data_IF_593372679044
#
_entry.id   IF_593372679044
#
_cell.length_a   1.000
_cell.length_b   1.000
_cell.length_c   1.000
_cell.angle_alpha   90.00
_cell.angle_beta   90.00
_cell.angle_gamma   90.00
#
_symmetry.space_group_name_H-M   'P 1'
#
loop_
_entity.id
_entity.type
_entity.pdbx_description
1 polymer ?
#
# COMPACT_ATOMS: atom_id res chain seq x y z
N UNK A 1 -0.21 -35.64 -4.67
CA UNK A 1 -1.47 -34.25 -4.94
C UNK A 1 -0.49 -33.11 -4.10
N UNK A 2 -0.88 -31.89 -4.14
CA UNK A 2 -0.61 -31.01 -3.92
C UNK A 2 -1.26 -30.96 -2.62
N UNK A 3 -0.27 -30.76 -1.50
CA UNK A 3 -1.12 -29.81 -0.25
C UNK A 3 -1.37 -28.84 -0.15
N UNK A 4 -0.87 -27.84 -0.68
CA UNK A 4 -0.71 -26.32 -1.07
C UNK A 4 -2.39 -25.69 -1.91
N UNK A 5 -3.42 -25.33 -1.05
CA UNK A 5 -4.53 -24.61 -1.56
C UNK A 5 -4.11 -22.86 -2.89
N UNK A 6 -3.79 -23.27 -4.17
CA UNK A 6 -3.46 -22.57 -4.79
C UNK A 6 -4.57 -21.28 -4.88
N UNK A 7 -3.77 -20.13 -5.15
CA UNK A 7 -4.76 -19.31 -5.55
C UNK A 7 -5.81 -19.38 -6.86
N UNK A 8 -5.48 -20.53 -7.47
CA UNK A 8 -6.35 -20.84 -8.44
C UNK A 8 -6.55 -22.16 -8.24
N UNK A 9 -7.58 -22.75 -8.67
CA UNK A 9 -8.15 -24.44 -8.26
C UNK A 9 -8.20 -24.95 -9.01
N UNK A 10 -7.95 -24.51 -10.30
CA UNK A 10 -8.24 -25.32 -12.06
C UNK A 10 -7.03 -25.55 -12.44
N UNK A 11 -6.20 -24.25 -11.92
CA UNK A 11 -4.33 -24.46 -12.12
C UNK A 11 -3.69 -24.61 -11.64
N UNK A 12 -2.63 -25.67 -11.90
CA UNK A 12 -1.20 -26.50 -11.49
C UNK A 12 -0.41 -25.64 -11.51
N UNK A 13 0.25 -24.69 -10.98
CA UNK A 13 1.28 -24.11 -11.10
C UNK A 13 2.72 -24.88 -11.13
N UNK A 14 3.61 -24.44 -12.17
CA UNK A 14 4.97 -25.18 -12.21
C UNK A 14 5.56 -24.50 -10.69
N UNK A 15 6.78 -25.65 -10.31
CA UNK A 15 7.41 -26.12 -9.00
C UNK A 15 8.05 -25.00 -9.58
N UNK A 16 8.73 -23.97 -8.95
CA UNK A 16 9.81 -23.23 -8.70
C UNK A 16 11.03 -24.06 -8.04
N UNK A 17 11.71 -23.71 -8.63
CA UNK A 17 12.93 -24.81 -8.24
C UNK A 17 14.36 -23.49 -7.04
N UNK A 18 14.63 -22.98 -8.00
CA UNK A 18 16.09 -21.92 -7.84
C UNK A 18 15.31 -20.55 -8.37
N UNK A 19 16.21 -19.34 -8.08
CA UNK A 19 16.04 -18.40 -8.63
C UNK A 19 17.57 -17.78 -8.77
N UNK A 20 17.95 -17.36 -10.16
CA UNK A 20 19.12 -16.31 -9.98
C UNK A 20 19.09 -15.25 -10.61
N UNK A 21 19.87 -13.69 -10.14
CA UNK A 21 19.47 -13.00 -10.45
C UNK A 21 18.07 -12.21 -11.11
N UNK A 22 17.66 -11.92 -12.72
CA UNK A 22 16.54 -11.98 -12.76
C UNK A 22 15.55 -13.05 -13.22
N UNK A 23 16.31 -13.96 -13.19
CA UNK A 23 15.82 -15.75 -13.28
C UNK A 23 14.66 -16.63 -12.66
N UNK A 24 14.04 -17.30 -13.04
CA UNK A 24 13.27 -18.52 -12.41
C UNK A 24 13.83 -19.18 -12.80
N UNK A 25 13.92 -20.74 -12.21
CA UNK A 25 13.98 -21.75 -12.58
C UNK A 25 12.75 -22.95 -12.10
N UNK A 26 12.13 -23.42 -12.99
CA UNK A 26 11.37 -25.09 -12.34
C UNK A 26 11.77 -26.25 -12.85
N UNK A 27 11.14 -27.23 -11.87
CA UNK A 27 11.35 -28.56 -11.84
C UNK A 27 11.70 -29.16 -13.19
N UNK A 28 11.61 -28.76 -14.29
CA UNK A 28 11.68 -29.08 -15.58
C UNK A 28 13.06 -28.14 -16.07
N UNK A 29 13.56 -27.69 -15.70
CA UNK A 29 14.59 -26.91 -16.04
C UNK A 29 14.40 -25.49 -16.85
N UNK A 30 13.18 -25.64 -17.02
CA UNK A 30 12.57 -24.24 -17.93
C UNK A 30 12.95 -22.85 -17.05
N UNK A 31 13.61 -21.76 -18.15
CA UNK A 31 13.83 -20.80 -17.26
C UNK A 31 12.96 -19.82 -17.79
N UNK A 32 12.27 -19.18 -16.81
CA UNK A 32 11.93 -17.93 -16.67
C UNK A 32 12.23 -16.42 -16.89
N UNK A 33 12.48 -15.38 -17.70
CA UNK A 33 13.17 -14.21 -17.36
C UNK A 33 11.89 -13.28 -16.30
N UNK A 34 12.41 -13.04 -14.94
CA UNK A 34 11.41 -12.56 -14.32
C UNK A 34 11.00 -10.68 -14.64
N UNK A 35 10.68 -10.16 -15.79
CA UNK A 35 10.74 -8.88 -15.61
C UNK A 35 9.68 -8.38 -14.96
N UNK A 36 9.22 -8.60 -13.72
CA UNK A 36 7.89 -7.98 -13.16
C UNK A 36 8.57 -8.41 -11.39
N UNK A 37 9.94 -8.39 -10.78
CA UNK A 37 9.89 -9.33 -9.58
C UNK A 37 9.13 -9.84 -8.57
N UNK A 38 7.72 -10.64 -9.70
CA UNK A 38 6.64 -11.18 -8.86
C UNK A 38 5.89 -9.96 -8.75
N UNK A 39 5.47 -9.33 -7.10
CA UNK A 39 4.53 -8.51 -7.20
C UNK A 39 5.10 -7.19 -7.02
N UNK A 40 6.36 -6.93 -7.92
CA UNK A 40 7.27 -5.81 -7.53
C UNK A 40 8.40 -6.00 -6.37
N UNK A 41 8.74 -7.31 -5.96
CA UNK A 41 9.14 -7.16 -4.12
C UNK A 41 10.74 -7.65 -4.48
N UNK A 42 10.58 -8.76 -6.06
CA UNK A 42 12.14 -9.01 -5.54
C UNK A 42 13.22 -7.92 -6.95
N UNK A 43 13.05 -6.82 -5.82
CA UNK A 43 13.71 -5.70 -6.67
C UNK A 43 15.40 -5.63 -6.62
N UNK A 44 16.29 -6.61 -5.79
CA UNK A 44 17.58 -7.30 -6.24
C UNK A 44 17.60 -8.61 -6.98
N UNK A 45 16.83 -8.58 -7.39
CA UNK A 45 16.57 -10.20 -7.84
C UNK A 45 16.83 -11.54 -7.26
N UNK A 46 17.41 -12.46 -7.47
CA UNK A 46 16.79 -13.97 -6.65
C UNK A 46 18.72 -14.49 -6.41
N UNK A 47 18.47 -14.74 -4.87
CA UNK A 47 19.77 -15.04 -4.56
C UNK A 47 21.16 -14.32 -4.63
N UNK A 48 20.58 -13.40 -3.82
CA UNK A 48 22.11 -12.94 -3.16
C UNK A 48 22.59 -13.04 -2.15
N UNK A 49 23.90 -13.17 -2.45
CA UNK A 49 24.76 -13.75 -1.79
C UNK A 49 25.06 -13.31 -0.08
N UNK A 50 25.13 -11.61 -0.05
CA UNK A 50 25.31 -10.36 0.92
C UNK A 50 24.04 -10.86 1.82
N UNK A 51 22.80 -10.62 1.28
CA UNK A 51 21.77 -11.21 1.73
C UNK A 51 21.34 -12.10 2.95
N UNK A 52 21.90 -13.27 1.81
CA UNK A 52 21.93 -14.44 2.66
C UNK A 52 22.76 -14.78 3.62
N UNK A 53 24.19 -13.94 3.79
CA UNK A 53 24.80 -14.60 4.23
C UNK A 53 24.79 -13.41 5.39
N UNK A 54 23.80 -11.93 5.62
CA UNK A 54 23.55 -11.56 6.95
C UNK A 54 22.38 -12.12 7.91
N UNK A 55 21.56 -12.83 6.67
CA UNK A 55 20.54 -13.60 7.35
C UNK A 55 20.76 -14.65 7.96
N UNK A 56 22.07 -15.18 7.60
CA UNK A 56 22.12 -16.68 8.52
C UNK A 56 23.14 -16.24 9.36
N UNK A 57 23.64 -15.19 9.72
CA UNK A 57 24.14 -14.63 10.92
C UNK A 57 23.56 -14.28 11.69
N UNK A 58 22.37 -13.77 11.57
CA UNK A 58 21.52 -12.88 12.35
C UNK A 58 20.80 -14.14 13.42
N UNK A 59 20.28 -15.14 12.55
CA UNK A 59 19.95 -16.37 12.64
C UNK A 59 20.29 -17.47 13.77
N UNK A 60 21.64 -17.07 13.45
CA UNK A 60 22.82 -17.92 14.05
C UNK A 60 23.14 -17.10 15.84
N UNK A 61 22.81 -15.75 15.54
CA UNK A 61 23.10 -14.88 17.49
C UNK A 61 21.85 -14.82 17.90
N UNK A 62 20.43 -14.68 16.82
CA UNK A 62 19.08 -14.04 17.30
C UNK A 62 18.21 -14.43 16.37
N UNK A 63 17.38 -15.36 16.20
CA UNK A 63 16.49 -15.27 15.29
C UNK A 63 15.03 -15.36 16.10
N UNK A 64 15.06 -14.36 17.28
CA UNK A 64 13.78 -13.75 17.70
C UNK A 64 13.19 -13.67 19.10
N UNK A 65 13.39 -12.37 18.92
CA UNK A 65 12.65 -11.28 20.27
C UNK A 65 11.63 -10.85 20.07
N UNK A 66 11.05 -10.58 21.08
CA UNK A 66 9.84 -10.08 21.21
C UNK A 66 9.51 -8.63 21.61
N UNK A 67 8.91 -7.82 20.74
CA UNK A 67 8.85 -6.16 20.38
C UNK A 67 8.57 -5.62 21.37
N UNK A 68 7.56 -6.54 22.51
CA UNK A 68 7.02 -6.35 23.55
C UNK A 68 7.71 -5.96 24.46
N UNK A 69 9.32 -6.60 24.85
CA UNK A 69 10.16 -6.54 25.49
C UNK A 69 11.37 -6.20 25.31
N UNK A 70 11.88 -5.86 23.74
CA UNK A 70 13.29 -6.39 23.28
C UNK A 70 13.03 -4.98 22.35
N UNK A 71 14.54 -4.48 21.56
CA UNK A 71 14.50 -4.14 20.48
C UNK A 71 15.53 -5.17 19.92
N UNK A 72 16.17 -5.22 18.92
CA UNK A 72 17.34 -5.61 18.28
C UNK A 72 18.19 -4.64 17.59
N UNK A 73 19.55 -5.12 17.21
CA UNK A 73 20.17 -3.53 16.66
C UNK A 73 19.99 -4.24 14.63
N UNK A 74 19.54 -4.79 14.47
CA UNK A 74 19.06 -4.89 12.76
C UNK A 74 18.07 -3.51 12.90
N UNK A 75 16.73 -4.22 13.96
CA UNK A 75 15.72 -3.61 13.54
C UNK A 75 16.34 -1.93 13.95
N UNK A 76 17.25 -1.05 14.72
CA UNK A 76 17.37 -0.03 14.99
C UNK A 76 18.19 0.84 14.14
N UNK A 77 19.64 -0.13 13.54
CA UNK A 77 20.09 0.73 12.43
C UNK A 77 18.92 0.35 11.09
N UNK A 78 18.30 -0.52 10.62
CA UNK A 78 16.80 -0.43 9.45
C UNK A 78 16.27 1.24 9.93
N UNK A 79 15.72 1.16 11.27
CA UNK A 79 14.92 2.70 11.48
C UNK A 79 15.54 3.55 11.24
N UNK A 80 17.50 3.79 11.76
CA UNK A 80 17.73 5.26 11.51
C UNK A 80 18.34 5.07 9.74
N UNK A 81 18.44 3.96 8.86
CA UNK A 81 18.60 3.94 7.42
C UNK A 81 17.34 4.49 6.79
N UNK A 82 15.67 4.50 7.30
CA UNK A 82 14.74 4.64 7.29
C UNK A 82 14.57 5.55 7.06
N UNK A 83 14.56 6.52 8.25
CA UNK A 83 14.78 7.89 8.64
C UNK A 83 15.61 8.66 8.23
N UNK A 84 17.03 8.56 8.03
CA UNK A 84 17.51 9.28 6.86
C UNK A 84 17.37 9.51 5.61
N UNK A 85 16.59 8.56 4.93
CA UNK A 85 15.88 8.71 3.36
C UNK A 85 14.68 9.18 3.35
N UNK A 86 13.25 8.89 4.31
CA UNK A 86 11.96 9.36 5.21
C UNK A 86 11.80 11.20 4.80
N UNK A 87 10.66 11.67 3.77
CA UNK A 87 10.41 12.68 3.51
C UNK A 87 10.14 13.70 4.59
N UNK A 88 10.24 14.50 4.56
CA UNK A 88 9.61 15.68 5.39
C UNK A 88 10.08 15.37 6.84
N UNK A 89 9.26 15.39 7.84
CA UNK A 89 9.40 15.20 9.02
C UNK A 89 9.11 13.62 10.02
N UNK A 90 8.78 12.88 8.78
CA UNK A 90 8.86 11.06 9.39
C UNK A 90 9.97 10.96 9.54
N UNK A 91 9.62 10.90 11.40
CA UNK A 91 11.31 10.54 12.42
C UNK A 91 10.62 9.08 12.87
N UNK A 92 10.13 8.24 12.61
CA UNK A 92 9.86 7.00 13.62
C UNK A 92 9.28 5.77 12.62
N UNK A 93 9.54 4.78 12.56
CA UNK A 93 9.37 3.71 12.19
C UNK A 93 8.39 2.62 13.16
N UNK A 94 7.50 1.70 12.34
CA UNK A 94 7.20 0.69 12.87
C UNK A 94 7.14 -0.63 12.39
N UNK A 95 8.00 -1.40 12.38
CA UNK A 95 7.87 -2.81 11.20
C UNK A 95 6.82 -3.82 11.45
N UNK A 96 6.43 -4.31 10.42
CA UNK A 96 5.30 -5.49 10.59
C UNK A 96 5.62 -6.28 9.11
N UNK A 97 4.96 -7.52 9.02
CA UNK A 97 5.70 -8.53 7.82
C UNK A 97 4.86 -8.18 6.50
N UNK A 98 4.17 -7.39 6.23
CA UNK A 98 3.98 -7.10 4.92
C UNK A 98 2.20 -5.67 4.50
N UNK A 99 2.49 -5.01 3.48
CA UNK A 99 1.51 -3.95 3.42
C UNK A 99 -0.06 -3.80 3.24
N UNK A 100 -0.50 -4.94 3.86
CA UNK A 100 -1.46 -5.04 4.52
C UNK A 100 -1.86 -4.84 5.79
N UNK A 101 -0.94 -5.32 6.76
CA UNK A 101 -0.34 -5.04 8.28
C UNK A 101 0.41 -3.17 8.24
N UNK A 102 0.89 -2.94 7.65
CA UNK A 102 0.95 -1.61 7.40
C UNK A 102 0.01 -0.84 7.20
N UNK A 103 -0.85 -0.73 6.49
CA UNK A 103 -2.17 -0.20 6.20
C UNK A 103 -3.24 -0.32 7.67
N UNK A 104 -3.44 -1.42 7.98
CA UNK A 104 -4.18 -1.82 9.14
C UNK A 104 -3.36 -0.64 10.47
N UNK A 105 -2.01 -0.79 10.49
CA UNK A 105 -1.40 0.12 11.69
C UNK A 105 -1.60 1.43 11.35
N UNK A 106 -1.31 2.33 10.29
CA UNK A 106 -1.51 3.38 9.88
C UNK A 106 -3.08 4.15 9.88
N UNK A 107 -3.75 3.19 9.80
CA UNK A 107 -5.72 3.54 9.89
C UNK A 107 -5.74 3.46 11.24
N UNK A 108 -5.20 2.50 12.32
CA UNK A 108 -5.24 2.45 13.82
C UNK A 108 -4.90 3.63 14.41
N UNK A 109 -3.60 4.01 13.70
CA UNK A 109 -2.92 4.74 14.31
C UNK A 109 -3.26 6.73 13.99
N UNK A 110 -3.47 6.61 12.96
CA UNK A 110 -4.46 8.49 12.44
C UNK A 110 -5.59 7.68 13.08
N UNK A 111 -6.72 6.96 13.17
CA UNK A 111 -7.87 7.24 14.11
C UNK A 111 -7.11 7.00 15.69
N UNK A 112 -6.44 6.45 16.29
CA UNK A 112 -6.04 7.06 17.52
C UNK A 112 -5.72 8.51 18.05
N UNK A 113 -4.43 9.22 16.84
CA UNK A 113 -4.59 9.95 16.60
C UNK A 113 -5.52 11.56 17.18
N UNK A 114 -6.64 11.14 16.20
CA UNK A 114 -7.77 11.82 16.77
C UNK A 114 -8.26 12.05 17.86
N UNK A 115 -8.72 10.63 18.02
CA UNK A 115 -9.45 10.27 20.07
C UNK A 115 -8.48 11.28 20.35
N UNK A 116 -6.81 10.43 20.64
CA UNK A 116 -6.41 11.43 21.52
C UNK A 116 -6.20 12.80 21.67
N UNK A 117 -6.54 13.54 21.03
CA UNK A 117 -6.34 14.76 20.57
C UNK A 117 -7.91 15.36 20.54
N UNK A 118 -9.03 14.68 21.35
CA UNK A 118 -10.52 14.69 21.85
C UNK A 118 -11.54 14.95 20.72
N UNK A 119 -10.78 14.76 19.57
CA UNK A 119 -11.76 14.79 17.91
C UNK A 119 -12.42 13.36 17.54
N UNK A 120 -12.77 12.43 18.64
CA UNK A 120 -13.94 11.55 18.83
C UNK A 120 -14.66 11.60 17.16
N UNK A 121 -15.16 12.63 16.40
CA UNK A 121 -16.12 11.90 15.43
C UNK A 121 -15.43 11.57 14.09
N UNK A 122 -14.18 11.92 14.32
CA UNK A 122 -13.53 11.35 13.01
C UNK A 122 -13.48 9.91 12.46
N UNK A 123 -14.64 9.05 12.25
CA UNK A 123 -14.45 7.78 11.98
C UNK A 123 -14.44 7.58 10.16
N UNK A 124 -14.79 8.39 9.25
CA UNK A 124 -14.67 8.08 8.00
C UNK A 124 -13.05 7.66 6.85
N UNK A 125 -12.83 6.91 6.56
CA UNK A 125 -11.91 6.75 5.82
C UNK A 125 -12.17 7.49 3.89
N UNK A 126 -11.19 7.65 3.51
CA UNK A 126 -11.75 8.54 1.92
C UNK A 126 -10.23 7.58 1.03
N UNK A 127 -10.41 6.83 0.19
CA UNK A 127 -9.44 6.30 -0.53
C UNK A 127 -9.97 6.77 -2.47
N UNK A 128 -9.46 5.87 -3.24
CA UNK A 128 -9.48 6.27 -4.31
C UNK A 128 -10.15 4.65 -5.50
N UNK A 129 -11.42 4.80 -5.85
CA UNK A 129 -11.78 3.89 -7.06
C UNK A 129 -10.51 3.05 -7.66
N UNK A 130 -10.55 1.89 -7.82
CA UNK A 130 -9.40 0.70 -8.35
C UNK A 130 -7.82 1.67 -7.69
N UNK A 131 -7.69 2.18 -6.07
CA UNK A 131 -6.44 1.62 -5.24
C UNK A 131 -6.43 0.15 -4.99
N UNK A 132 -5.02 -0.33 -4.83
CA UNK A 132 -4.82 -1.31 -3.76
C UNK A 132 -4.48 -1.11 -2.58
N UNK A 133 -4.69 -1.59 -1.25
CA UNK A 133 -3.88 -0.96 -0.14
C UNK A 133 -4.05 -2.45 0.83
N UNK A 134 -3.97 -3.51 0.49
CA UNK A 134 -3.66 -4.94 0.54
C UNK A 134 -4.58 -5.60 0.67
N UNK A 135 -5.01 -6.88 1.21
CA UNK A 135 -5.67 -7.85 1.07
C UNK A 135 -6.39 -8.77 3.00
N UNK A 136 -6.33 -7.92 4.32
CA UNK A 136 -7.07 -7.95 5.58
C UNK A 136 -8.40 -7.08 4.99
N UNK A 137 -9.19 -7.69 6.11
CA UNK A 137 -10.51 -6.92 5.82
C UNK A 137 -10.50 -5.33 5.85
N UNK A 138 -9.70 -4.51 6.51
CA UNK A 138 -9.32 -3.25 6.40
C UNK A 138 -8.96 -2.46 5.58
N UNK A 139 -7.61 -3.34 5.18
CA UNK A 139 -7.34 -3.08 4.23
C UNK A 139 -7.47 -3.14 2.60
N UNK A 140 -8.54 -4.10 2.27
CA UNK A 140 -9.59 -4.55 1.39
C UNK A 140 -10.64 -3.41 1.31
N UNK A 141 -10.87 -3.07 2.86
CA UNK A 141 -11.99 -2.04 2.84
C UNK A 141 -11.90 -0.64 2.27
N UNK A 142 -10.38 -0.52 2.63
CA UNK A 142 -9.85 0.80 1.92
C UNK A 142 -9.38 0.83 0.31
N UNK A 143 -8.92 -0.33 -0.50
CA UNK A 143 -8.65 -0.68 -1.46
C UNK A 143 -10.13 -0.36 -2.01
N UNK A 144 -9.83 0.33 -3.45
CA UNK A 144 -11.26 0.50 -4.23
C UNK A 144 -11.37 -0.24 -5.48
N UNK A 145 -10.78 -1.11 -5.61
CA UNK A 145 -11.07 -2.37 -6.76
C UNK A 145 -12.59 -3.24 -6.03
N UNK A 146 -13.58 -2.95 -6.95
CA UNK A 146 -14.79 -3.26 -6.62
C UNK A 146 -15.15 -4.77 -6.91
N UNK A 147 -13.76 -5.45 -8.21
CA UNK A 147 -14.20 -7.24 -8.41
C UNK A 147 -13.48 -7.55 -7.14
N UNK A 148 -12.56 -7.26 -6.53
CA UNK A 148 -11.83 -8.21 -5.08
C UNK A 148 -13.18 -7.27 -3.82
N UNK A 149 -13.55 -6.41 -3.63
CA UNK A 149 -14.08 -5.65 -2.64
C UNK A 149 -15.77 -6.67 -2.39
N UNK A 150 -16.57 -6.76 -3.98
CA UNK A 150 -17.53 -7.43 -3.86
C UNK A 150 -18.21 -8.79 -3.11
N UNK A 151 -17.25 -9.43 -3.17
CA UNK A 151 -17.31 -10.92 -2.34
C UNK A 151 -17.38 -10.70 -0.70
N UNK A 152 -16.96 -9.65 0.06
CA UNK A 152 -16.36 -9.46 1.01
C UNK A 152 -17.72 -8.42 1.95
N UNK A 153 -18.05 -7.83 0.89
CA UNK A 153 -18.89 -6.38 1.10
C UNK A 153 -19.41 -6.57 2.56
N UNK A 154 -20.23 -7.65 3.01
CA UNK A 154 -20.99 -7.38 4.32
C UNK A 154 -19.75 -7.44 5.56
N UNK A 155 -18.93 -7.78 4.97
CA UNK A 155 -17.70 -7.71 5.99
C UNK A 155 -16.94 -6.36 6.51
N UNK A 156 -17.04 -5.64 5.05
CA UNK A 156 -16.27 -4.56 5.06
C UNK A 156 -16.54 -3.39 5.50
N UNK A 157 -15.55 -2.46 6.65
CA UNK A 157 -16.26 -1.40 7.28
C UNK A 157 -16.55 -0.50 6.41
N UNK A 158 -17.31 0.95 7.04
CA UNK A 158 -17.49 1.64 6.08
C UNK A 158 -16.33 2.81 5.11
N UNK A 159 -16.36 2.49 3.79
CA UNK A 159 -15.09 4.08 3.27
C UNK A 159 -15.68 4.20 1.72
N UNK A 160 -14.94 5.99 1.93
CA UNK A 160 -15.56 6.24 0.30
C UNK A 160 -13.89 6.64 -0.36
N UNK A 161 -15.08 6.03 -1.78
CA UNK A 161 -13.93 6.51 -2.82
C UNK A 161 -14.21 7.01 -3.57
N UNK A 162 -13.51 8.57 -3.83
CA UNK A 162 -13.28 9.13 -5.23
C UNK A 162 -12.56 8.88 -6.05
N UNK A 163 -12.59 9.11 -7.70
CA UNK A 163 -12.14 8.85 -9.13
C UNK A 163 -10.97 8.90 -8.74
N UNK A 164 -10.09 7.71 -9.53
CA UNK A 164 -8.65 7.35 -9.75
C UNK A 164 -8.55 8.53 -10.45
N UNK A 165 -7.10 9.01 -10.36
CA UNK A 165 -6.53 9.77 -11.23
C UNK A 165 -5.93 9.21 -12.41
N UNK A 166 -6.78 8.65 -13.61
CA UNK A 166 -6.55 8.22 -14.56
C UNK A 166 -7.49 8.89 -16.13
N UNK A 167 -6.04 9.57 -16.38
CA UNK A 167 -6.49 10.94 -17.44
C UNK A 167 -6.84 10.00 -18.63
N UNK A 168 -6.24 8.83 -19.20
CA UNK A 168 -6.05 7.69 -20.61
C UNK A 168 -7.85 7.69 -20.23
N UNK A 169 -8.43 8.01 -19.31
CA UNK A 169 -9.75 6.44 -19.61
C UNK A 169 -11.32 8.26 -19.05
N UNK A 170 -10.52 8.63 -18.12
CA UNK A 170 -11.55 9.68 -17.89
C UNK A 170 -11.44 11.20 -17.55
N UNK A 171 -10.34 12.18 -18.66
CA UNK A 171 -9.98 13.03 -19.25
C UNK A 171 -11.38 13.85 -20.33
N UNK A 172 -12.18 14.52 -19.71
CA UNK A 172 -12.84 15.04 -21.33
C UNK A 172 -12.16 15.23 -22.43
N UNK A 173 -12.39 15.35 -23.60
CA UNK A 173 -11.58 15.83 -24.79
C UNK A 173 -11.54 17.18 -24.90
N UNK A 174 -12.10 18.35 -24.05
CA UNK A 174 -11.62 19.76 -23.98
C UNK A 174 -10.93 19.99 -22.96
N UNK A 175 -10.49 19.15 -22.00
CA UNK A 175 -10.16 19.53 -21.12
C UNK A 175 -8.37 19.27 -20.88
N UNK A 176 -7.49 20.05 -20.01
CA UNK A 176 -5.84 20.03 -20.11
C UNK A 176 -5.76 19.02 -18.88
N UNK A 177 -4.71 18.48 -19.34
CA UNK A 177 -4.29 17.67 -18.11
C UNK A 177 -4.23 18.09 -17.10
N UNK A 178 -3.73 19.81 -16.79
CA UNK A 178 -4.08 20.05 -15.19
C UNK A 178 -5.43 20.54 -14.57
N UNK A 179 -5.77 20.44 -15.51
CA UNK A 179 -7.33 20.65 -15.00
C UNK A 179 -8.36 19.59 -14.68
N UNK A 180 -8.11 18.77 -15.52
CA UNK A 180 -8.20 17.25 -15.12
C UNK A 180 -8.14 16.92 -13.86
N UNK A 181 -6.58 17.17 -13.29
CA UNK A 181 -6.14 16.88 -12.26
C UNK A 181 -6.86 17.53 -11.29
N UNK A 182 -6.99 18.81 -11.54
CA UNK A 182 -7.73 19.49 -10.16
C UNK A 182 -9.16 19.10 -10.10
N UNK A 183 -9.66 18.93 -11.20
CA UNK A 183 -11.22 18.26 -11.25
C UNK A 183 -11.58 17.06 -9.99
N UNK A 184 -9.87 16.37 -10.41
CA UNK A 184 -10.43 14.89 -9.92
C UNK A 184 -10.16 14.89 -8.52
N UNK A 185 -8.86 15.78 -8.44
CA UNK A 185 -8.59 16.37 -6.70
C UNK A 185 -9.53 16.92 -6.04
N UNK A 186 -10.26 17.88 -6.96
CA UNK A 186 -11.46 18.17 -6.03
C UNK A 186 -12.60 17.30 -5.39
N UNK A 187 -12.92 16.29 -5.83
CA UNK A 187 -13.67 15.24 -5.67
C UNK A 187 -13.48 15.15 -4.28
N UNK A 188 -12.07 15.40 -3.91
CA UNK A 188 -11.96 14.80 -1.93
C UNK A 188 -12.08 15.69 -1.35
N UNK A 189 -12.32 16.63 -1.46
CA UNK A 189 -13.08 17.93 -1.20
C UNK A 189 -14.35 18.30 -0.79
N UNK A 190 -15.48 17.44 -1.96
CA UNK A 190 -16.35 17.63 -2.30
C UNK A 190 -16.95 16.43 -1.25
N UNK A 191 -16.48 15.85 -1.14
CA UNK A 191 -16.57 14.30 -0.29
C UNK A 191 -16.18 14.31 1.24
N UNK A 192 -14.78 15.15 1.69
CA UNK A 192 -14.92 15.91 2.82
C UNK A 192 -16.26 16.55 3.33
N UNK A 193 -16.69 17.25 2.24
CA UNK A 193 -17.67 18.16 3.00
C UNK A 193 -19.29 17.12 2.83
N UNK A 194 -19.38 16.19 1.88
CA UNK A 194 -20.46 15.74 2.23
C UNK A 194 -20.53 14.36 3.31
N UNK A 195 -19.59 13.79 4.01
CA UNK A 195 -19.24 13.47 5.36
C UNK A 195 -19.36 14.09 6.50
N UNK A 196 -19.07 15.09 6.30
CA UNK A 196 -18.75 16.11 7.35
C UNK A 196 -17.74 16.50 7.96
N UNK A 197 -17.10 17.54 8.01
CA UNK A 197 -15.92 18.13 7.94
C UNK A 197 -14.66 18.21 9.31
N UNK A 198 -15.85 17.46 10.35
CA UNK A 198 -15.50 16.93 11.70
C UNK A 198 -15.41 14.92 11.97
N UNK A 199 -15.54 14.29 10.81
CA UNK A 199 -16.00 13.99 10.59
C UNK A 199 -14.82 12.60 9.82
N UNK A 200 -13.97 12.87 9.05
CA UNK A 200 -12.59 12.32 8.25
C UNK A 200 -11.49 12.12 8.64
N UNK A 201 -10.99 11.33 8.70
CA UNK A 201 -9.55 10.88 9.80
C UNK A 201 -8.45 10.80 8.41
N UNK A 202 -8.83 10.66 7.21
CA UNK A 202 -7.32 10.47 6.41
C UNK A 202 -8.15 10.02 4.58
N UNK A 203 -6.84 10.69 3.71
CA UNK A 203 -7.31 10.41 2.58
C UNK A 203 -6.00 9.56 1.79
N UNK A 204 -6.19 7.97 1.57
CA UNK A 204 -5.27 7.09 1.33
C UNK A 204 -4.77 6.77 0.08
N UNK A 205 -3.80 7.06 -0.91
CA UNK A 205 -3.78 6.88 -1.92
C UNK A 205 -2.14 6.33 -2.64
N UNK A 206 -2.01 5.71 -3.44
CA UNK A 206 -0.94 4.97 -3.50
C UNK A 206 -0.04 6.52 -4.76
N UNK A 207 1.01 6.65 -4.64
CA UNK A 207 1.62 7.67 -6.05
C UNK A 207 1.40 6.87 -7.41
N UNK A 208 1.45 5.57 -7.43
CA UNK A 208 1.70 4.86 -8.91
C UNK A 208 0.76 3.96 -8.12
N UNK A 209 -0.29 3.78 -9.24
CA UNK A 209 -1.18 2.71 -8.79
C UNK A 209 -0.70 1.60 -9.64
N UNK A 210 -0.50 0.50 -9.06
CA UNK A 210 0.23 -0.68 -9.49
C UNK A 210 -0.70 -1.80 -9.82
N UNK A 211 -1.28 -2.29 -8.94
CA UNK A 211 -2.00 -3.66 -9.42
C UNK A 211 -3.10 -3.65 -9.71
N UNK A 212 -4.15 -2.92 -9.68
CA UNK A 212 -5.15 -2.49 -10.43
C UNK A 212 -5.18 -1.51 -11.57
N UNK A 213 -4.07 -1.08 -11.47
CA UNK A 213 -4.35 -0.05 -12.89
C UNK A 213 -3.18 0.11 -13.79
N UNK A 214 -2.29 -0.70 -13.30
CA UNK A 214 -1.27 -1.26 -13.91
C UNK A 214 -0.02 -0.19 -14.40
N UNK A 215 0.63 0.32 -13.66
CA UNK A 215 1.72 1.45 -13.23
C UNK A 215 1.06 2.55 -13.53
N UNK A 216 -0.20 3.33 -13.48
CA UNK A 216 -0.48 4.73 -13.61
C UNK A 216 -0.36 5.63 -12.79
N UNK A 217 0.74 6.70 -13.28
CA UNK A 217 0.80 7.63 -11.94
C UNK A 217 -0.58 8.90 -12.32
N UNK A 218 -0.19 9.83 -10.85
CA UNK A 218 -1.27 10.96 -10.93
C UNK A 218 -0.55 11.91 -12.32
N UNK A 219 -1.59 13.01 -12.54
CA UNK A 219 -1.41 14.14 -13.49
C UNK A 219 -0.50 15.05 -12.77
N UNK A 220 0.26 16.05 -13.16
CA UNK A 220 0.55 17.45 -12.83
C UNK A 220 -0.08 18.09 -11.96
N UNK A 221 -0.06 18.14 -10.57
CA UNK A 221 -0.80 18.96 -10.15
C UNK A 221 -1.81 18.51 -8.94
N UNK A 222 -2.28 17.32 -9.18
CA UNK A 222 -2.99 15.93 -8.89
C UNK A 222 -2.62 16.06 -7.18
N UNK A 223 -1.65 15.81 -6.64
CA UNK A 223 -1.06 15.65 -5.36
C UNK A 223 -1.10 16.51 -4.19
N UNK A 224 -0.09 17.76 -5.27
CA UNK A 224 -0.29 19.18 -4.64
C UNK A 224 -1.51 19.75 -4.35
N UNK A 225 -2.87 19.74 -5.33
CA UNK A 225 -4.29 19.95 -4.55
C UNK A 225 -4.95 19.29 -3.45
N UNK A 226 -4.94 18.18 -3.93
CA UNK A 226 -4.90 16.87 -2.69
C UNK A 226 -4.45 16.93 -1.40
N UNK A 227 -2.83 17.23 -1.55
CA UNK A 227 -2.29 17.34 0.13
C UNK A 227 -2.73 19.22 0.29
N UNK A 228 -3.28 20.52 -0.36
CA UNK A 228 -3.92 21.29 0.54
C UNK A 228 -5.35 21.31 0.53
N UNK A 229 -6.15 20.28 0.51
CA UNK A 229 -7.55 19.99 0.67
C UNK A 229 -7.34 19.30 1.71
N UNK A 230 -6.78 18.10 1.86
CA UNK A 230 -5.99 17.17 3.46
C UNK A 230 -5.40 18.71 4.26
N UNK A 231 -4.82 19.22 4.36
CA UNK A 231 -3.99 20.98 5.41
C UNK A 231 -5.68 21.32 5.03
N UNK A 232 -6.44 22.00 4.71
CA UNK A 232 -7.86 23.23 4.62
C UNK A 232 -8.63 22.25 6.02
N UNK A 233 -8.76 21.08 5.78
CA UNK A 233 -9.85 20.00 6.72
C UNK A 233 -9.27 19.22 7.94
N UNK A 234 -7.65 19.25 7.94
CA UNK A 234 -7.28 18.77 9.01
C UNK A 234 -7.42 16.62 8.62
N UNK A 235 -7.61 16.83 7.40
CA UNK A 235 -6.80 15.18 7.10
C UNK A 235 -5.55 15.00 7.00
N UNK A 236 -5.59 13.37 7.24
CA UNK A 236 -4.21 13.01 7.44
C UNK A 236 -4.07 12.45 5.68
N UNK A 237 -2.53 12.61 5.35
CA UNK A 237 -2.86 11.70 3.90
C UNK A 237 -1.28 11.11 3.53
#
# INVERSE_FOLDING_TARGET
MSHVFPRHTKNMPPLALSGEGCYLLDASGKRYFDGSGGAAVSCLGHGDPEVIEAIKTQVEKLAFAHTGFFTSEPAEKLADLLIANAPGELDRVLFVSGGSEANEAAIKLARQYFVEKGETNRRFLIARRQSYHGNTLGALAVGGNQWRRKQFSPLLVDVSHISPCFEYADRNPDESTFDYGQRVAQELEDEILRLGTDSVIAFLAEPVVGATAGAVPAVEGYFTRIREICDRYGVLL
#
